data_IF_751265328375
#
_entry.id   IF_751265328375
#
_cell.length_a   1.000
_cell.length_b   1.000
_cell.length_c   1.000
_cell.angle_alpha   90.00
_cell.angle_beta   90.00
_cell.angle_gamma   90.00
#
_symmetry.space_group_name_H-M   'P 1'
#
loop_
_entity.id
_entity.type
_entity.pdbx_description
1 polymer ?
#
# COMPACT_ATOMS: atom_id res chain seq x y z
N UNK A 1 16.65 -19.61 71.92
CA UNK A 1 17.76 -19.34 72.95
C UNK A 1 19.40 -19.90 72.05
N UNK A 2 20.12 -19.25 72.28
CA UNK A 2 20.66 -17.86 71.96
C UNK A 2 21.99 -17.87 71.35
N UNK A 3 22.52 -16.51 70.92
CA UNK A 3 23.59 -15.80 71.01
C UNK A 3 24.48 -15.61 70.14
N UNK A 4 24.29 -14.32 69.91
CA UNK A 4 25.38 -13.13 70.60
C UNK A 4 26.24 -12.82 69.47
N UNK A 5 26.58 -12.23 69.16
CA UNK A 5 27.51 -10.55 69.27
C UNK A 5 28.66 -10.97 68.60
N UNK A 6 29.67 -10.15 67.86
CA UNK A 6 30.46 -8.59 67.94
C UNK A 6 30.88 -8.08 66.92
N UNK A 7 30.27 -6.88 67.42
CA UNK A 7 31.27 -5.72 66.44
C UNK A 7 32.78 -5.59 66.38
N UNK A 8 33.67 -5.16 65.43
CA UNK A 8 34.81 -4.64 65.84
C UNK A 8 34.99 -3.39 64.84
N UNK A 9 35.08 -2.37 64.49
CA UNK A 9 35.43 -1.29 64.00
C UNK A 9 36.96 -1.33 63.99
N UNK A 10 37.33 -0.70 62.62
CA UNK A 10 38.54 -0.19 62.54
C UNK A 10 38.45 0.72 61.21
N UNK A 11 38.77 2.14 61.06
CA UNK A 11 39.62 3.29 61.01
C UNK A 11 40.76 3.01 60.02
N UNK A 12 40.45 4.58 59.21
CA UNK A 12 41.14 4.85 58.51
C UNK A 12 41.58 4.36 57.13
N UNK A 13 41.66 5.50 55.92
CA UNK A 13 42.63 5.93 55.72
C UNK A 13 42.16 7.05 54.24
N UNK A 14 42.34 8.22 54.47
CA UNK A 14 42.14 9.62 53.74
C UNK A 14 42.99 9.26 52.48
N UNK A 15 41.89 9.36 51.54
CA UNK A 15 42.62 9.39 50.23
C UNK A 15 42.15 10.50 49.04
N UNK A 16 42.14 11.87 48.98
CA UNK A 16 42.13 12.71 48.22
C UNK A 16 42.62 12.28 46.85
N UNK A 17 41.66 12.27 46.50
CA UNK A 17 42.08 12.37 44.80
C UNK A 17 40.83 13.01 43.55
N UNK A 18 41.37 14.26 43.29
CA UNK A 18 40.94 15.53 42.25
C UNK A 18 39.54 14.88 41.33
N UNK A 19 38.79 16.05 41.63
CA UNK A 19 37.96 15.76 40.83
C UNK A 19 37.88 15.98 39.54
N UNK A 20 38.51 15.63 38.83
CA UNK A 20 38.44 15.71 37.28
C UNK A 20 37.01 16.04 36.51
N UNK A 21 36.90 17.18 36.21
CA UNK A 21 35.39 17.81 35.83
C UNK A 21 35.51 17.65 34.18
N UNK A 22 35.09 16.40 33.70
CA UNK A 22 35.37 16.48 32.41
C UNK A 22 34.29 17.52 32.05
N UNK A 23 34.47 18.24 31.10
CA UNK A 23 33.79 18.81 30.39
C UNK A 23 33.11 18.49 29.07
N UNK A 24 31.76 17.95 29.29
CA UNK A 24 30.87 18.08 28.53
C UNK A 24 30.98 18.62 26.91
N UNK A 25 31.54 18.37 26.31
CA UNK A 25 31.63 19.49 25.13
C UNK A 25 30.10 19.00 24.72
N UNK A 26 29.51 20.28 25.00
CA UNK A 26 28.31 20.92 24.51
C UNK A 26 28.57 20.92 22.55
N UNK A 27 28.22 19.75 22.06
CA UNK A 27 27.84 19.71 20.43
C UNK A 27 27.12 21.32 20.50
N UNK A 28 27.58 21.88 19.33
CA UNK A 28 26.32 23.07 18.41
C UNK A 28 25.17 21.71 18.77
N UNK A 29 24.13 22.52 18.83
CA UNK A 29 22.81 22.15 18.38
C UNK A 29 22.87 22.36 16.69
N UNK A 30 22.30 22.20 15.81
CA UNK A 30 21.82 22.44 14.91
C UNK A 30 21.30 23.59 14.47
N UNK A 31 21.50 24.51 14.65
CA UNK A 31 20.76 26.15 14.55
C UNK A 31 19.67 25.45 13.86
N UNK A 32 17.86 26.14 13.57
CA UNK A 32 17.30 25.08 12.70
C UNK A 32 17.81 26.36 11.06
N UNK A 33 18.20 25.63 10.20
CA UNK A 33 18.14 26.32 9.24
C UNK A 33 17.77 27.25 8.90
N UNK A 34 18.17 28.37 8.25
CA UNK A 34 17.04 29.14 7.69
C UNK A 34 16.13 29.16 6.86
N UNK A 35 15.41 29.74 6.64
CA UNK A 35 13.99 30.07 6.27
C UNK A 35 14.71 29.61 4.59
N UNK A 36 14.52 28.26 4.44
CA UNK A 36 13.82 28.36 3.02
C UNK A 36 12.76 28.49 2.51
N UNK A 37 12.07 29.52 2.54
CA UNK A 37 10.65 29.40 2.17
C UNK A 37 10.43 28.52 1.10
N UNK A 38 9.93 27.33 1.21
CA UNK A 38 9.78 26.45 0.66
C UNK A 38 8.76 26.33 -0.70
N UNK A 39 9.58 26.08 -1.72
CA UNK A 39 9.14 26.95 -2.98
C UNK A 39 7.91 25.98 -3.33
N UNK A 40 6.83 26.57 -3.82
CA UNK A 40 5.18 26.34 -4.10
C UNK A 40 5.59 25.74 -5.45
N UNK A 41 4.99 24.18 -5.50
CA UNK A 41 4.83 23.38 -6.53
C UNK A 41 3.83 23.90 -7.42
N UNK A 42 3.92 23.99 -8.46
CA UNK A 42 2.95 24.50 -9.52
C UNK A 42 1.96 23.76 -9.85
N UNK A 43 0.80 23.81 -9.79
CA UNK A 43 -0.06 23.49 -10.31
C UNK A 43 0.19 22.20 -11.88
N UNK A 44 0.12 21.23 -12.37
CA UNK A 44 0.70 20.31 -13.48
C UNK A 44 1.71 19.97 -13.00
N UNK A 45 2.54 20.22 -11.79
CA UNK A 45 4.03 19.58 -11.58
C UNK A 45 3.74 18.19 -10.90
N UNK A 46 4.82 17.67 -10.74
CA UNK A 46 5.28 16.45 -9.99
C UNK A 46 5.13 17.01 -8.39
N UNK A 47 4.46 16.51 -7.39
CA UNK A 47 4.80 16.77 -6.00
C UNK A 47 5.17 15.72 -5.54
N UNK A 48 6.30 15.60 -4.04
CA UNK A 48 6.18 15.00 -3.28
C UNK A 48 6.03 14.82 -2.08
N UNK A 49 5.32 14.06 -0.95
CA UNK A 49 5.33 14.15 -0.08
C UNK A 49 6.00 15.26 0.87
N UNK A 50 5.14 16.41 1.38
CA UNK A 50 5.94 17.50 2.31
C UNK A 50 6.41 18.45 1.42
N UNK A 51 6.08 18.54 0.14
CA UNK A 51 6.11 19.82 -0.80
C UNK A 51 5.53 20.61 -0.83
N UNK A 52 5.35 21.85 -0.26
CA UNK A 52 4.20 23.35 -0.44
C UNK A 52 3.39 23.26 -1.86
N UNK A 53 2.25 23.64 -1.58
CA UNK A 53 1.13 23.26 -2.95
C UNK A 53 0.85 24.88 -2.47
N UNK A 54 0.67 25.64 -1.86
CA UNK A 54 -0.12 26.39 -1.44
C UNK A 54 -0.24 27.53 0.07
N UNK A 55 -1.00 28.56 0.30
CA UNK A 55 -1.52 28.77 1.37
C UNK A 55 -2.69 28.49 1.81
N UNK A 56 -3.16 28.13 3.08
CA UNK A 56 -4.26 27.58 3.60
C UNK A 56 -5.58 28.60 3.51
N UNK A 57 -4.44 30.02 3.71
CA UNK A 57 -5.62 31.15 3.63
C UNK A 57 -6.30 31.36 2.78
N UNK A 58 -6.01 30.71 1.04
CA UNK A 58 -6.04 31.05 0.10
C UNK A 58 -6.88 29.82 -0.87
N UNK A 59 -6.54 29.05 -0.09
CA UNK A 59 -6.98 27.49 -0.74
C UNK A 59 -7.49 26.73 -0.04
N UNK A 60 -8.08 25.59 -0.34
CA UNK A 60 -8.85 24.31 0.46
C UNK A 60 -8.28 23.52 0.23
N UNK A 61 -7.79 22.31 1.06
CA UNK A 61 -6.93 20.88 1.06
C UNK A 61 -8.08 19.83 0.62
N UNK A 62 -8.13 19.75 -0.72
CA UNK A 62 -8.30 18.07 -1.42
C UNK A 62 -7.80 17.04 -1.06
N UNK A 63 -8.11 15.92 -1.78
CA UNK A 63 -7.63 14.60 -1.72
C UNK A 63 -5.72 14.72 -1.84
N UNK A 64 -5.23 13.54 -1.17
CA UNK A 64 -4.25 13.73 -1.47
C UNK A 64 -2.92 14.61 -0.43
N UNK A 65 -3.44 16.01 -0.18
CA UNK A 65 -3.17 17.06 0.38
C UNK A 65 -3.55 17.31 1.99
N UNK A 66 -2.86 17.81 3.02
CA UNK A 66 -3.17 18.51 4.36
C UNK A 66 -2.36 19.71 4.30
N UNK A 67 -3.26 20.29 5.74
CA UNK A 67 -3.08 22.03 6.12
C UNK A 67 -2.06 21.62 6.83
N UNK A 68 -0.71 22.09 7.28
CA UNK A 68 -0.38 22.31 8.45
C UNK A 68 0.41 23.49 8.41
N UNK A 69 0.94 24.15 9.37
CA UNK A 69 1.58 25.62 9.74
C UNK A 69 1.30 26.94 8.58
N UNK A 70 -0.25 26.70 8.78
CA UNK A 70 -0.61 27.62 7.37
C UNK A 70 -0.66 27.38 5.83
N UNK A 71 0.16 26.23 5.95
CA UNK A 71 0.78 25.91 4.31
C UNK A 71 -0.16 24.85 4.06
N UNK A 72 -0.21 24.59 2.66
CA UNK A 72 -1.38 23.00 2.14
C UNK A 72 0.42 22.44 1.49
N UNK A 73 0.33 20.96 2.36
CA UNK A 73 1.39 19.97 1.46
C UNK A 73 0.63 18.97 1.20
N UNK A 74 1.51 18.36 -0.03
CA UNK A 74 1.71 17.37 -0.37
C UNK A 74 1.38 16.10 0.99
N UNK A 75 0.65 15.11 0.38
CA UNK A 75 0.50 14.01 1.43
C UNK A 75 1.29 12.72 1.30
N UNK A 76 0.66 12.62 -0.65
CA UNK A 76 1.59 11.55 -1.58
C UNK A 76 2.27 12.30 -2.96
N UNK A 77 3.17 10.71 -3.52
CA UNK A 77 3.81 11.65 -4.68
C UNK A 77 2.84 11.26 -5.81
N UNK A 78 2.51 12.65 -6.82
CA UNK A 78 1.65 12.40 -7.62
C UNK A 78 1.66 13.83 -8.43
N UNK A 79 0.77 14.05 -9.40
CA UNK A 79 0.89 15.49 -10.34
C UNK A 79 -0.12 16.66 -8.93
N UNK A 80 0.53 17.66 -9.06
CA UNK A 80 -0.23 18.65 -7.84
C UNK A 80 -1.55 19.00 -9.25
N UNK A 81 -2.85 19.32 -8.75
CA UNK A 81 -3.93 20.07 -9.24
C UNK A 81 -4.63 21.36 -8.35
N UNK A 82 -4.81 22.08 -9.50
CA UNK A 82 -5.44 23.32 -8.48
C UNK A 82 -7.00 23.63 -9.34
N UNK A 83 -8.07 23.13 -8.46
CA UNK A 83 -9.18 23.33 -9.13
C UNK A 83 -9.99 24.18 -8.39
N UNK A 84 -10.32 25.27 -8.85
CA UNK A 84 -11.17 26.70 -8.18
C UNK A 84 -10.67 26.40 -6.97
N UNK A 85 -9.48 26.99 -6.17
CA UNK A 85 -8.91 27.07 -5.21
C UNK A 85 -8.80 25.59 -4.40
N UNK A 86 -8.97 24.76 -4.76
CA UNK A 86 -8.77 23.04 -3.86
C UNK A 86 -7.90 23.04 -4.63
N UNK A 87 -6.95 22.44 -3.70
CA UNK A 87 -5.70 21.62 -4.34
C UNK A 87 -5.61 20.82 -3.79
N UNK A 88 -4.95 19.40 -5.17
CA UNK A 88 -5.41 18.00 -4.80
C UNK A 88 -3.94 17.68 -4.75
N UNK A 89 -3.37 16.40 -5.04
CA UNK A 89 -2.36 15.38 -5.31
C UNK A 89 -2.85 14.47 -5.49
N UNK A 90 -2.86 14.34 -7.05
CA UNK A 90 -3.42 12.94 -7.84
C UNK A 90 -1.92 11.75 -8.09
N UNK A 91 -2.12 10.84 -7.73
CA UNK A 91 -1.20 9.88 -8.83
C UNK A 91 -0.96 9.94 -9.95
N UNK A 92 -0.21 9.86 -10.45
CA UNK A 92 -0.03 9.61 -11.78
C UNK A 92 -0.73 8.26 -12.06
N UNK A 93 -1.74 8.14 -12.86
CA UNK A 93 -2.58 6.89 -13.22
C UNK A 93 -3.78 6.92 -12.23
N UNK A 94 -4.58 6.62 -13.41
CA UNK A 94 -5.66 5.83 -12.00
C UNK A 94 -5.47 4.69 -11.32
N UNK A 95 -5.93 4.55 -10.34
CA UNK A 95 -5.67 2.88 -10.00
C UNK A 95 -7.36 2.46 -10.09
N UNK A 96 -6.69 1.71 -11.09
CA UNK A 96 -7.98 1.21 -11.10
C UNK A 96 -8.80 0.22 -10.06
N UNK A 97 -9.98 0.52 -10.28
CA UNK A 97 -10.90 0.27 -9.34
C UNK A 97 -11.48 -1.37 -8.83
N UNK A 98 -10.80 -2.20 -8.07
CA UNK A 98 -11.19 -3.65 -8.03
C UNK A 98 -12.65 -3.38 -7.57
N UNK A 99 -13.40 -3.13 -7.87
CA UNK A 99 -14.92 -3.42 -7.41
C UNK A 99 -15.74 -4.63 -8.12
N UNK A 100 -17.04 -5.03 -7.48
CA UNK A 100 -18.09 -5.98 -8.10
C UNK A 100 -18.26 -5.45 -9.37
N UNK A 101 -18.01 -6.12 -10.40
CA UNK A 101 -19.27 -5.75 -12.02
C UNK A 101 -17.46 -4.74 -12.89
N UNK A 102 -16.10 -4.96 -11.92
CA UNK A 102 -15.12 -4.55 -12.61
C UNK A 102 -14.35 -5.52 -13.48
N UNK A 103 -14.12 -5.35 -14.66
CA UNK A 103 -13.11 -6.38 -15.88
C UNK A 103 -11.87 -6.59 -15.49
N UNK A 104 -11.40 -7.92 -14.95
CA UNK A 104 -9.88 -7.89 -14.32
C UNK A 104 -9.44 -8.84 -15.88
N UNK A 105 -8.26 -8.52 -15.67
CA UNK A 105 -7.26 -9.78 -16.00
C UNK A 105 -6.10 -10.13 -15.05
N UNK A 106 -5.96 -11.73 -14.81
CA UNK A 106 -5.60 -12.70 -14.04
C UNK A 106 -4.80 -13.80 -14.77
N UNK A 107 -3.55 -13.83 -13.95
CA UNK A 107 -2.76 -14.96 -14.64
C UNK A 107 -2.90 -15.95 -13.51
N UNK A 108 -3.35 -17.29 -13.93
CA UNK A 108 -3.64 -18.27 -13.27
C UNK A 108 -2.50 -19.34 -12.49
N UNK A 109 -2.27 -18.94 -11.01
CA UNK A 109 -1.57 -19.46 -10.10
C UNK A 109 -1.52 -20.80 -9.91
N UNK A 110 -2.75 -21.45 -9.90
CA UNK A 110 -3.02 -22.80 -9.34
C UNK A 110 -4.12 -23.19 -9.56
N UNK A 111 -4.65 -24.44 -10.27
CA UNK A 111 -5.74 -24.93 -10.56
C UNK A 111 -6.38 -26.13 -9.57
N UNK A 112 -6.78 -26.22 -9.74
CA UNK A 112 -7.95 -27.66 -8.88
C UNK A 112 -9.60 -27.93 -9.95
N UNK A 113 -9.64 -29.28 -9.68
CA UNK A 113 -10.85 -29.75 -10.38
C UNK A 113 -11.90 -28.83 -9.75
N UNK A 114 -12.85 -27.65 -8.87
CA UNK A 114 -13.41 -27.17 -8.60
C UNK A 114 -13.18 -25.64 -8.24
N UNK A 115 -11.86 -25.37 -8.78
CA UNK A 115 -11.54 -23.81 -8.28
C UNK A 115 -10.05 -23.55 -9.01
N UNK A 116 -10.07 -22.43 -9.43
CA UNK A 116 -8.68 -21.83 -9.90
C UNK A 116 -8.39 -20.67 -8.75
N UNK A 117 -7.14 -20.52 -8.78
CA UNK A 117 -6.42 -19.39 -8.04
C UNK A 117 -5.89 -18.39 -9.09
N UNK A 118 -6.25 -17.49 -9.32
CA UNK A 118 -5.52 -16.20 -9.94
C UNK A 118 -4.84 -14.96 -9.44
N UNK A 119 -3.93 -14.61 -9.83
CA UNK A 119 -3.48 -13.26 -9.17
C UNK A 119 -3.73 -12.19 -10.42
N UNK A 120 -4.76 -11.26 -10.00
CA UNK A 120 -5.40 -10.28 -10.71
C UNK A 120 -3.75 -9.22 -11.34
N UNK A 121 -3.80 -9.22 -12.18
CA UNK A 121 -2.32 -8.11 -12.47
C UNK A 121 -2.89 -6.37 -13.11
N UNK A 122 -4.55 -6.97 -13.74
CA UNK A 122 -4.97 -5.45 -14.49
C UNK A 122 -6.63 -5.38 -14.53
N UNK A 123 -7.15 -4.02 -13.92
CA UNK A 123 -8.26 -4.00 -14.20
C UNK A 123 -8.88 -2.66 -15.18
N UNK A 124 -9.94 -2.82 -15.81
CA UNK A 124 -10.42 -1.94 -16.53
C UNK A 124 -9.65 -1.04 -17.57
N UNK A 125 -8.77 -2.50 -17.75
CA UNK A 125 -7.12 -1.65 -18.96
C UNK A 125 -6.15 -1.06 -18.16
N UNK A 126 -5.90 -0.51 -16.95
CA UNK A 126 -4.72 -0.84 -16.49
C UNK A 126 -4.09 -1.34 -15.28
N UNK A 127 -3.10 -1.68 -15.27
CA UNK A 127 -2.13 -2.78 -14.58
C UNK A 127 -2.44 -2.23 -13.00
N UNK A 128 -2.23 -3.01 -12.26
CA UNK A 128 -2.44 -2.69 -10.80
C UNK A 128 -0.98 -2.47 -10.16
N UNK A 129 -0.88 -1.75 -9.52
CA UNK A 129 0.74 -1.65 -8.77
C UNK A 129 1.16 -2.68 -7.70
N UNK A 130 -0.07 -3.65 -7.13
CA UNK A 130 0.25 -5.04 -6.70
C UNK A 130 -0.89 -5.94 -7.54
N UNK A 131 -0.53 -7.13 -7.30
CA UNK A 131 -1.45 -8.41 -7.76
C UNK A 131 -2.35 -8.74 -6.79
N UNK A 132 -3.83 -8.68 -7.17
CA UNK A 132 -4.87 -9.08 -6.20
C UNK A 132 -4.94 -10.37 -6.33
N UNK A 133 -5.00 -11.60 -5.13
CA UNK A 133 -5.86 -12.51 -5.06
C UNK A 133 -7.16 -12.94 -5.31
N UNK A 134 -7.24 -13.59 -6.72
CA UNK A 134 -8.92 -13.95 -7.03
C UNK A 134 -9.00 -15.73 -6.58
N UNK A 135 -10.10 -15.94 -6.56
CA UNK A 135 -10.75 -17.09 -7.22
C UNK A 135 -11.28 -17.21 -8.17
N UNK A 136 -11.63 -17.99 -8.92
CA UNK A 136 -12.82 -18.99 -9.97
C UNK A 136 -13.42 -19.85 -9.59
N UNK A 137 -14.89 -20.28 -9.22
CA UNK A 137 -14.63 -21.26 -8.88
C UNK A 137 -15.81 -22.22 -10.11
N UNK A 138 -15.65 -22.73 -10.29
CA UNK A 138 -16.56 -23.98 -11.13
C UNK A 138 -17.69 -23.79 -11.84
N UNK A 139 -18.94 -23.04 -10.57
CA UNK A 139 -19.86 -22.44 -10.92
C UNK A 139 -20.01 -20.80 -11.96
N UNK A 140 -18.84 -20.26 -11.62
CA UNK A 140 -18.94 -19.29 -11.84
C UNK A 140 -18.06 -18.97 -13.33
N UNK A 141 -17.75 -20.35 -13.89
CA UNK A 141 -16.52 -20.51 -15.32
C UNK A 141 -17.95 -20.90 -16.43
N UNK A 142 -18.97 -20.55 -15.72
CA UNK A 142 -20.08 -21.71 -16.79
C UNK A 142 -21.16 -20.48 -16.92
N UNK A 143 -21.77 -20.48 -18.01
CA UNK A 143 -22.81 -19.77 -18.36
C UNK A 143 -24.30 -19.88 -17.27
N UNK A 144 -25.14 -19.29 -17.12
CA UNK A 144 -26.14 -19.70 -15.90
C UNK A 144 -26.73 -20.12 -16.37
N UNK A 145 -27.51 -21.72 -15.99
CA UNK A 145 -28.36 -22.46 -16.21
C UNK A 145 -27.77 -23.80 -16.85
N UNK A 146 -26.26 -23.79 -17.15
CA UNK A 146 -25.37 -25.06 -17.58
C UNK A 146 -24.80 -25.56 -15.89
N UNK A 147 -25.18 -26.87 -16.25
CA UNK A 147 -24.59 -27.96 -14.57
C UNK A 147 -22.91 -27.97 -14.54
N UNK A 148 -22.46 -27.26 -13.69
CA UNK A 148 -20.81 -27.32 -13.26
C UNK A 148 -20.38 -28.55 -13.50
N UNK A 149 -21.30 -29.56 -12.73
CA UNK A 149 -20.89 -31.03 -12.09
C UNK A 149 -19.57 -31.44 -12.80
N UNK A 150 -19.63 -31.63 -13.91
CA UNK A 150 -19.06 -32.17 -15.36
C UNK A 150 -17.69 -30.79 -15.44
N UNK A 151 -17.40 -29.94 -14.94
CA UNK A 151 -16.17 -29.10 -15.66
C UNK A 151 -15.42 -29.62 -14.83
N UNK A 152 -14.37 -29.31 -15.46
CA UNK A 152 -13.21 -29.96 -15.17
C UNK A 152 -11.63 -28.98 -15.19
N UNK A 153 -11.36 -27.75 -13.96
CA UNK A 153 -11.01 -26.73 -14.51
C UNK A 153 -9.83 -27.15 -14.77
N UNK A 154 -9.14 -28.35 -14.19
CA UNK A 154 -7.68 -28.48 -14.45
C UNK A 154 -7.65 -28.63 -15.87
N UNK A 155 -8.35 -28.64 -17.02
CA UNK A 155 -9.07 -29.59 -18.06
C UNK A 155 -8.76 -28.14 -19.13
N UNK A 156 -9.32 -26.84 -18.46
CA UNK A 156 -9.10 -25.69 -19.30
C UNK A 156 -8.48 -24.81 -19.09
N UNK A 157 -7.55 -24.69 -18.07
CA UNK A 157 -6.87 -24.05 -17.18
C UNK A 157 -5.47 -24.67 -16.59
N UNK A 158 -4.56 -24.01 -17.12
CA UNK A 158 -3.05 -24.44 -16.69
C UNK A 158 -2.56 -23.51 -15.71
N UNK A 159 -1.58 -23.51 -15.10
CA UNK A 159 -0.64 -22.44 -14.21
C UNK A 159 0.02 -21.57 -15.66
N UNK A 160 -0.05 -20.14 -15.24
CA UNK A 160 0.67 -19.27 -15.72
C UNK A 160 -0.85 -18.43 -17.00
N UNK A 161 -1.83 -19.19 -17.13
CA UNK A 161 -2.46 -18.89 -18.29
C UNK A 161 -3.48 -17.50 -17.69
N UNK A 162 -2.97 -16.45 -19.35
CA UNK A 162 -3.60 -15.15 -18.63
C UNK A 162 -5.19 -15.27 -18.76
N UNK A 163 -6.61 -14.69 -18.15
CA UNK A 163 -7.90 -15.01 -18.28
C UNK A 163 -8.30 -13.53 -18.16
N UNK A 164 -9.32 -13.38 -18.68
CA UNK A 164 -10.03 -12.07 -18.51
C UNK A 164 -11.58 -12.61 -18.04
N UNK A 165 -11.58 -11.77 -16.90
CA UNK A 165 -12.63 -12.27 -16.03
C UNK A 165 -13.33 -10.75 -15.69
N UNK A 166 -14.42 -11.15 -14.64
CA UNK A 166 -15.74 -10.25 -13.86
C UNK A 166 -15.24 -10.03 -12.34
N UNK A 167 -15.23 -9.45 -11.69
CA UNK A 167 -15.44 -9.64 -10.30
C UNK A 167 -17.04 -9.69 -10.31
N UNK A 168 -17.45 -10.86 -9.06
CA UNK A 168 -18.68 -11.11 -8.97
C UNK A 168 -18.89 -10.47 -7.31
N UNK A 169 -18.22 -10.68 -6.52
CA UNK A 169 -17.96 -10.54 -5.36
C UNK A 169 -16.60 -10.47 -4.70
N UNK A 170 -16.35 -9.74 -3.69
CA UNK A 170 -15.30 -9.03 -2.53
C UNK A 170 -15.01 -10.07 -1.31
N UNK A 171 -14.51 -11.11 -1.29
CA UNK A 171 -14.57 -11.45 0.64
C UNK A 171 -13.99 -10.54 1.44
N UNK A 172 -14.57 -10.46 3.17
CA UNK A 172 -13.75 -9.66 3.87
C UNK A 172 -12.00 -10.04 4.25
N UNK A 173 -11.51 -10.91 3.64
CA UNK A 173 -10.54 -11.06 3.49
C UNK A 173 -10.10 -10.34 2.52
N UNK A 174 -10.43 -9.32 1.57
CA UNK A 174 -9.75 -8.80 0.13
C UNK A 174 -9.62 -9.78 -1.27
N UNK A 175 -10.07 -10.81 -0.70
CA UNK A 175 -10.10 -11.76 -2.29
C UNK A 175 -11.48 -11.67 -2.55
N UNK A 176 -11.16 -11.50 -3.65
CA UNK A 176 -11.78 -11.32 -4.97
C UNK A 176 -12.38 -12.66 -5.59
N UNK A 177 -14.02 -13.28 -5.85
CA UNK A 177 -14.34 -13.60 -6.54
C UNK A 177 -14.26 -13.41 -8.09
N UNK A 178 -14.28 -14.45 -9.02
CA UNK A 178 -14.14 -13.76 -10.30
C UNK A 178 -15.32 -14.59 -11.24
N UNK A 179 -15.61 -14.06 -12.50
CA UNK A 179 -16.65 -15.15 -12.92
C UNK A 179 -15.95 -15.06 -14.48
N UNK A 180 -16.06 -15.97 -15.44
CA UNK A 180 -15.60 -15.68 -17.04
C UNK A 180 -17.23 -16.51 -17.47
N UNK A 181 -18.39 -16.48 -16.97
CA UNK A 181 -19.59 -16.44 -17.67
C UNK A 181 -20.08 -15.88 -18.59
N UNK A 182 -19.41 -14.80 -19.03
CA UNK A 182 -19.68 -13.86 -19.39
C UNK A 182 -19.24 -13.64 -21.03
N UNK A 183 -19.91 -12.99 -21.95
CA UNK A 183 -19.27 -12.91 -23.39
C UNK A 183 -18.08 -12.11 -23.36
N UNK A 184 -17.16 -13.06 -24.08
CA UNK A 184 -15.50 -11.97 -24.24
C UNK A 184 -15.05 -12.46 -22.77
N UNK A 185 -15.22 -13.20 -21.65
CA UNK A 185 -14.68 -13.63 -20.93
C UNK A 185 -13.95 -14.83 -20.86
N UNK A 186 -12.96 -15.43 -20.49
CA UNK A 186 -12.36 -16.51 -20.26
C UNK A 186 -10.56 -16.77 -20.36
N UNK A 187 -9.85 -17.58 -21.48
CA UNK A 187 -8.65 -17.53 -21.71
C UNK A 187 -8.64 -16.51 -22.70
N UNK A 188 -7.27 -15.92 -22.53
CA UNK A 188 -6.61 -14.60 -23.39
C UNK A 188 -5.34 -15.26 -24.02
N UNK A 189 -4.49 -16.05 -23.09
CA UNK A 189 -3.40 -16.64 -23.79
C UNK A 189 -2.94 -17.65 -23.08
N UNK A 190 -2.90 -18.96 -23.78
CA UNK A 190 -2.57 -20.14 -22.91
C UNK A 190 -1.16 -20.50 -23.26
N UNK A 191 -0.36 -20.56 -22.05
CA UNK A 191 1.27 -20.87 -22.23
C UNK A 191 1.56 -22.20 -22.88
N UNK A 192 2.25 -22.32 -24.20
CA UNK A 192 2.54 -23.45 -24.52
C UNK A 192 3.10 -24.00 -23.80
N UNK A 193 3.00 -25.06 -22.91
CA UNK A 193 3.55 -26.12 -22.11
C UNK A 193 4.66 -26.66 -23.37
N UNK A 194 6.06 -26.32 -23.10
CA UNK A 194 6.99 -26.87 -23.61
C UNK A 194 7.39 -28.52 -23.22
#
# INVERSE_FOLDING_TARGET
MPRTKKAAQKKRAEGKQSAGKKKRHNAPKPKPNAETTPAVVAAGSVAAPGDVLGDAATHTCGPGTCARDGAIIATLTGTAHDGAGVLTTARAGRRPELGVGAEVMGVVTRTNRTSALLDLVAAGGAALDFPARATLRREDALPPGRDPSNLDLTAQFAGSDLVRAVVVAVDDAARYHVSIAAEGMGLLVAEASS
#
